data_IF_213620731294
#
_entry.id   IF_213620731294
#
_cell.length_a   1.000
_cell.length_b   1.000
_cell.length_c   1.000
_cell.angle_alpha   90.00
_cell.angle_beta   90.00
_cell.angle_gamma   90.00
#
_symmetry.space_group_name_H-M   'P 1'
#
loop_
_entity.id
_entity.type
_entity.pdbx_description
1 polymer ?
#
# COMPACT_ATOMS: atom_id res chain seq x y z
N UNK A 1 -10.43 -37.97 -26.23
CA UNK A 1 -10.55 -37.74 -24.78
C UNK A 1 -9.62 -37.65 -23.64
N UNK A 2 -8.28 -37.64 -24.40
CA UNK A 2 -6.84 -37.22 -23.44
C UNK A 2 -7.30 -35.83 -23.51
N UNK A 3 -6.75 -35.62 -24.84
CA UNK A 3 -6.72 -33.45 -25.48
C UNK A 3 -8.00 -33.02 -24.43
N UNK A 4 -9.03 -33.36 -24.19
CA UNK A 4 -9.60 -32.39 -23.59
C UNK A 4 -9.82 -32.23 -22.01
N UNK A 5 -9.30 -33.38 -21.60
CA UNK A 5 -8.77 -33.61 -19.58
C UNK A 5 -7.55 -32.59 -19.60
N UNK A 6 -7.07 -32.34 -21.18
CA UNK A 6 -5.12 -31.67 -20.65
C UNK A 6 -5.71 -29.93 -20.50
N UNK A 7 -6.59 -29.66 -21.40
CA UNK A 7 -6.88 -28.79 -21.98
C UNK A 7 -7.66 -27.96 -20.50
N UNK A 8 -8.62 -28.41 -19.71
CA UNK A 8 -9.00 -28.22 -18.39
C UNK A 8 -8.53 -28.16 -16.95
N UNK A 9 -7.12 -28.65 -16.99
CA UNK A 9 -6.27 -28.84 -16.45
C UNK A 9 -5.64 -27.57 -16.60
N UNK A 10 -5.23 -27.21 -17.69
CA UNK A 10 -4.44 -25.91 -18.36
C UNK A 10 -5.16 -25.06 -17.49
N UNK A 11 -6.52 -24.72 -18.08
CA UNK A 11 -7.62 -23.47 -17.53
C UNK A 11 -7.29 -23.57 -15.55
N UNK A 12 -7.51 -24.57 -15.50
CA UNK A 12 -7.43 -24.52 -13.19
C UNK A 12 -6.29 -24.10 -13.22
N UNK A 13 -5.22 -23.73 -13.94
CA UNK A 13 -3.32 -23.74 -13.62
C UNK A 13 -3.71 -22.25 -13.57
N UNK A 14 -4.44 -21.37 -15.23
CA UNK A 14 -4.51 -20.79 -15.04
C UNK A 14 -5.04 -19.52 -14.42
N UNK A 15 -6.28 -19.86 -13.77
CA UNK A 15 -7.23 -19.31 -12.89
C UNK A 15 -6.81 -19.94 -11.65
N UNK A 16 -5.83 -20.44 -11.35
CA UNK A 16 -5.36 -20.69 -10.19
C UNK A 16 -4.26 -19.96 -10.00
N UNK A 17 -2.81 -19.42 -10.92
CA UNK A 17 -2.01 -18.79 -10.95
C UNK A 17 -2.42 -17.49 -10.62
N UNK A 18 -3.80 -16.76 -11.57
CA UNK A 18 -4.59 -15.30 -11.14
C UNK A 18 -4.78 -14.89 -10.30
N UNK A 19 -5.51 -15.93 -9.60
CA UNK A 19 -5.86 -15.63 -7.59
C UNK A 19 -4.98 -15.28 -7.19
N UNK A 20 -3.39 -16.42 -7.12
CA UNK A 20 -2.39 -16.01 -6.29
C UNK A 20 -1.67 -14.73 -6.63
N UNK A 21 -2.02 -14.17 -8.26
CA UNK A 21 -1.16 -12.86 -8.53
C UNK A 21 -1.88 -11.83 -7.85
N UNK A 22 -3.62 -12.19 -7.39
CA UNK A 22 -4.34 -11.01 -7.35
C UNK A 22 -4.03 -10.68 -5.26
N UNK A 23 -3.25 -11.71 -4.56
CA UNK A 23 -2.75 -11.93 -3.43
C UNK A 23 -2.31 -10.46 -3.20
N UNK A 24 -2.53 -9.03 -3.45
CA UNK A 24 -1.72 -8.17 -2.81
C UNK A 24 -3.13 -7.52 -2.02
N UNK A 25 -2.30 -7.57 -0.30
CA UNK A 25 -3.01 -6.35 0.38
C UNK A 25 -3.65 -5.37 0.26
N UNK A 26 -4.63 -4.88 1.18
CA UNK A 26 -5.21 -3.62 0.57
C UNK A 26 -4.49 -2.45 1.01
N UNK A 27 -3.96 -1.73 0.06
CA UNK A 27 -3.07 -0.42 0.59
C UNK A 27 -3.59 0.84 0.72
N UNK A 28 -3.68 1.71 1.31
CA UNK A 28 -3.88 3.00 1.23
C UNK A 28 -3.02 3.93 1.48
N UNK A 29 -3.20 4.94 -0.07
CA UNK A 29 -2.04 5.56 0.19
C UNK A 29 -2.28 7.16 0.36
N UNK A 30 -2.00 8.28 1.04
CA UNK A 30 -2.12 9.35 1.04
C UNK A 30 -0.86 10.25 0.63
N UNK A 31 -0.73 11.44 -0.22
CA UNK A 31 0.21 12.39 -0.50
C UNK A 31 0.44 13.34 0.51
N UNK A 32 1.16 13.58 1.03
CA UNK A 32 1.79 14.78 2.10
C UNK A 32 1.93 15.92 1.15
N UNK A 33 0.64 16.94 1.65
CA UNK A 33 1.02 18.51 1.04
C UNK A 33 1.84 18.78 1.40
N UNK A 34 2.54 20.25 0.79
CA UNK A 34 3.34 21.36 1.25
C UNK A 34 2.88 22.13 2.34
N UNK A 35 3.65 22.11 3.25
CA UNK A 35 2.88 22.64 4.57
C UNK A 35 3.42 24.66 4.07
N UNK A 36 2.30 25.32 4.36
CA UNK A 36 2.85 26.83 4.58
C UNK A 36 3.10 27.12 5.73
N UNK A 37 4.14 27.65 6.35
CA UNK A 37 5.05 28.60 7.17
C UNK A 37 4.93 30.00 6.75
N UNK A 38 4.57 30.85 7.87
CA UNK A 38 4.59 32.66 7.14
C UNK A 38 4.47 33.00 6.74
N UNK A 39 3.70 32.03 5.24
CA UNK A 39 3.17 32.21 4.00
C UNK A 39 4.28 31.84 3.27
N UNK A 40 5.52 31.02 3.22
CA UNK A 40 6.30 30.71 2.66
C UNK A 40 6.11 28.99 2.34
N UNK A 41 6.10 28.37 1.21
CA UNK A 41 6.10 26.77 0.99
C UNK A 41 7.72 26.49 1.99
N UNK A 42 7.00 25.19 2.51
CA UNK A 42 7.89 24.90 3.14
C UNK A 42 7.99 22.91 2.81
N UNK A 43 9.44 22.56 2.71
CA UNK A 43 8.67 20.74 1.92
C UNK A 43 8.50 20.55 3.31
N UNK A 44 7.28 19.37 3.62
CA UNK A 44 7.07 19.07 4.31
C UNK A 44 8.21 17.25 4.50
N UNK A 45 8.58 17.17 6.05
CA UNK A 45 9.51 16.15 6.20
C UNK A 45 9.04 14.85 7.13
N UNK A 46 7.21 15.53 7.34
CA UNK A 46 7.09 14.34 8.31
C UNK A 46 5.60 13.86 7.20
N UNK A 47 5.21 12.79 7.69
CA UNK A 47 3.72 12.56 7.17
C UNK A 47 3.06 12.33 8.17
N UNK A 48 1.96 13.55 8.38
CA UNK A 48 0.68 13.13 9.54
C UNK A 48 -0.25 11.75 9.07
N UNK A 49 -1.00 11.17 10.36
CA UNK A 49 -1.43 10.16 10.29
C UNK A 49 -2.94 10.54 11.26
N UNK A 50 -3.36 10.33 10.39
CA UNK A 50 -5.16 10.97 10.85
C UNK A 50 -5.36 9.93 11.62
N UNK A 51 -4.98 8.65 11.87
CA UNK A 51 -5.51 7.94 12.88
C UNK A 51 -5.33 7.96 14.33
N UNK A 52 -3.98 7.87 14.56
CA UNK A 52 -3.14 8.22 16.37
C UNK A 52 -2.39 9.81 15.78
N UNK A 53 -3.19 10.67 15.24
CA UNK A 53 -2.98 12.03 15.26
C UNK A 53 -1.46 12.72 14.83
N UNK A 54 -0.62 11.61 15.03
CA UNK A 54 0.76 11.94 14.88
C UNK A 54 1.43 12.42 13.64
N UNK A 55 2.92 12.86 13.92
CA UNK A 55 3.68 13.40 12.82
C UNK A 55 4.70 12.07 13.04
N UNK A 56 4.84 11.35 11.47
CA UNK A 56 5.77 10.22 11.01
C UNK A 56 6.88 10.86 10.67
N UNK A 57 8.24 10.36 10.54
CA UNK A 57 8.98 11.21 10.09
C UNK A 57 9.38 10.22 8.63
N UNK A 58 9.82 11.36 7.48
CA UNK A 58 9.93 10.09 6.36
C UNK A 58 10.97 8.87 6.56
N UNK A 59 10.72 7.99 5.79
CA UNK A 59 11.84 6.69 6.23
C UNK A 59 11.03 5.36 7.59
N UNK A 60 10.69 6.15 7.96
CA UNK A 60 9.45 5.52 9.42
C UNK A 60 8.51 4.81 8.87
N UNK A 61 8.17 3.13 9.87
CA UNK A 61 7.16 2.27 9.60
C UNK A 61 6.44 2.10 10.93
N UNK A 62 5.22 1.49 10.90
CA UNK A 62 5.00 1.35 12.22
C UNK A 62 3.84 0.82 11.70
N UNK A 63 2.84 0.25 12.92
CA UNK A 63 1.87 -1.27 13.16
C UNK A 63 0.91 -0.59 13.32
N UNK A 64 -0.29 -0.19 12.20
CA UNK A 64 -2.01 0.43 12.60
C UNK A 64 -2.78 -0.85 12.75
N UNK A 65 -3.17 -1.32 13.82
CA UNK A 65 -3.62 -2.34 13.59
C UNK A 65 -3.51 -2.89 13.13
N UNK A 66 -4.38 -3.85 11.93
CA UNK A 66 -3.81 -4.84 11.09
C UNK A 66 -3.26 -4.34 9.96
N UNK A 67 -2.71 -3.00 9.91
CA UNK A 67 -2.21 -2.24 8.53
C UNK A 67 -0.57 -1.98 9.17
N UNK A 68 0.34 -2.24 8.02
CA UNK A 68 1.78 -1.67 8.14
C UNK A 68 2.02 -0.63 7.75
N UNK A 69 2.46 0.65 8.15
CA UNK A 69 2.48 2.00 7.42
C UNK A 69 4.16 2.52 7.35
N UNK A 70 3.91 2.93 6.42
CA UNK A 70 4.97 3.78 6.01
C UNK A 70 5.51 5.41 5.56
N UNK A 71 5.68 5.92 6.32
CA UNK A 71 6.17 7.51 5.42
C UNK A 71 7.16 7.72 4.81
N UNK A 72 7.13 8.08 3.31
CA UNK A 72 8.27 8.67 2.75
C UNK A 72 8.07 9.90 2.01
N UNK A 73 8.54 9.94 0.94
CA UNK A 73 9.30 11.27 0.38
C UNK A 73 7.74 11.27 -0.55
N UNK A 74 7.05 10.81 -0.80
CA UNK A 74 6.03 10.95 -1.97
C UNK A 74 4.23 10.80 -1.64
N UNK A 75 4.66 10.50 0.39
CA UNK A 75 3.58 10.24 0.86
C UNK A 75 3.22 8.94 1.98
N UNK A 76 2.17 9.08 2.65
CA UNK A 76 2.21 7.83 3.18
C UNK A 76 1.43 6.12 3.03
N UNK A 77 2.10 5.45 3.42
CA UNK A 77 1.52 4.23 2.32
C UNK A 77 1.39 2.66 3.83
N UNK A 78 -0.08 2.96 3.81
CA UNK A 78 -0.64 1.87 4.72
C UNK A 78 -0.86 0.60 4.26
N UNK A 79 -0.46 -0.72 4.29
CA UNK A 79 -0.50 -1.99 3.76
C UNK A 79 -1.28 -2.54 4.46
N UNK A 80 -2.53 -3.64 4.34
CA UNK A 80 -3.39 -4.42 5.41
C UNK A 80 -1.91 -6.01 5.34
N UNK A 81 -1.74 -6.25 6.83
CA UNK A 81 -0.31 -7.15 6.78
C UNK A 81 -1.01 -8.86 7.08
#
# INVERSE_FOLDING_TARGET
>A
LVFLSFQKVFFILIIFSLMLATCQGHCIANTVLAKYKDGKEVPPSTCPDMHDGREHLFGSTWSMGNFRCECRTNGLLCCET
#
